data_IF_281733938021
#
_entry.id   IF_281733938021
#
_cell.length_a   1.000
_cell.length_b   1.000
_cell.length_c   1.000
_cell.angle_alpha   90.00
_cell.angle_beta   90.00
_cell.angle_gamma   90.00
#
_symmetry.space_group_name_H-M   'P 1'
#
loop_
_entity.id
_entity.type
_entity.pdbx_description
1 polymer ?
#
# COMPACT_ATOMS: atom_id res chain seq x y z
N UNK A 1 -27.94 -1.20 -23.12
CA UNK A 1 -27.71 -1.99 -22.12
C UNK A 1 -26.23 -1.03 -21.59
N UNK A 2 -26.42 -0.43 -20.62
CA UNK A 2 -25.04 0.55 -20.11
C UNK A 2 -24.44 -0.65 -19.21
N UNK A 3 -23.80 -1.30 -19.27
CA UNK A 3 -22.85 -2.02 -18.12
C UNK A 3 -21.78 -0.66 -17.19
N UNK A 4 -22.48 -0.88 -16.38
CA UNK A 4 -21.84 -0.16 -15.13
C UNK A 4 -20.99 -0.74 -14.21
N UNK A 5 -19.68 -0.87 -15.50
CA UNK A 5 -18.58 -0.90 -14.94
C UNK A 5 -17.99 -0.15 -13.53
N UNK A 6 -18.13 -1.05 -12.71
CA UNK A 6 -18.12 -0.41 -11.13
C UNK A 6 -16.56 0.59 -11.24
N UNK A 7 -16.72 1.43 -11.61
CA UNK A 7 -15.32 2.50 -11.38
C UNK A 7 -14.43 1.78 -9.45
N UNK A 8 -13.29 2.09 -10.38
CA UNK A 8 -12.49 1.57 -9.47
C UNK A 8 -12.59 2.90 -8.17
N UNK A 9 -13.31 2.94 -7.17
CA UNK A 9 -13.91 3.78 -6.21
C UNK A 9 -12.71 4.37 -5.06
N UNK A 10 -11.96 5.64 -4.99
CA UNK A 10 -11.14 6.09 -4.44
C UNK A 10 -11.81 5.92 -2.95
N UNK A 11 -13.14 6.17 -2.81
CA UNK A 11 -13.78 5.65 -1.63
C UNK A 11 -14.10 4.37 -0.75
N UNK A 12 -13.82 3.54 -1.59
CA UNK A 12 -13.77 2.06 -1.57
C UNK A 12 -12.41 2.03 -0.52
N UNK A 13 -11.10 2.22 -1.30
CA UNK A 13 -10.00 2.57 -1.09
C UNK A 13 -9.93 2.95 0.86
N UNK A 14 -10.45 3.56 0.67
CA UNK A 14 -10.29 4.69 1.88
C UNK A 14 -11.43 3.78 3.18
N UNK A 15 -11.72 3.07 2.61
CA UNK A 15 -12.86 2.80 3.92
C UNK A 15 -12.12 1.30 3.99
N UNK A 16 -11.34 0.50 3.22
CA UNK A 16 -10.81 -0.76 3.28
C UNK A 16 -9.58 -0.22 4.46
N UNK A 17 -9.09 0.97 4.33
CA UNK A 17 -8.14 1.34 4.82
C UNK A 17 -8.48 1.76 6.55
N UNK A 18 -9.31 2.06 6.59
CA UNK A 18 -10.15 2.48 8.10
C UNK A 18 -11.20 1.49 8.66
N UNK A 19 -11.29 0.39 7.73
CA UNK A 19 -11.45 -0.67 8.37
C UNK A 19 -10.62 -1.66 9.25
N UNK A 20 -9.16 -1.54 8.62
CA UNK A 20 -8.03 -2.58 9.29
C UNK A 20 -7.59 -1.31 10.20
N UNK A 21 -7.51 0.06 10.32
CA UNK A 21 -6.97 0.80 11.34
C UNK A 21 -8.08 0.67 12.54
N UNK A 22 -9.87 0.54 12.66
CA UNK A 22 -10.36 -0.13 13.01
C UNK A 22 -10.41 -1.16 13.99
N UNK A 23 -10.03 -2.74 13.08
CA UNK A 23 -9.63 -3.74 13.91
C UNK A 23 -8.57 -3.47 14.66
N UNK A 24 -7.55 -2.69 14.18
CA UNK A 24 -6.24 -2.67 15.09
C UNK A 24 -6.13 -1.37 16.30
N UNK A 25 -7.53 -0.82 17.00
CA UNK A 25 -7.42 0.08 17.53
C UNK A 25 -6.75 1.56 17.26
N UNK A 26 -6.87 1.56 15.86
CA UNK A 26 -6.32 2.65 15.71
C UNK A 26 -7.31 3.91 14.91
N UNK A 27 -6.99 5.42 15.14
CA UNK A 27 -7.92 6.27 14.83
C UNK A 27 -8.23 5.75 13.27
N UNK A 28 -9.77 5.87 12.89
CA UNK A 28 -9.56 6.56 11.06
C UNK A 28 -8.95 7.20 10.95
N UNK A 29 -8.80 7.51 9.35
CA UNK A 29 -8.36 8.68 8.96
C UNK A 29 -9.40 9.26 8.51
N UNK A 30 -9.46 10.63 8.27
CA UNK A 30 -10.60 11.83 7.59
C UNK A 30 -9.87 12.34 6.16
N UNK A 31 -10.87 11.79 5.11
CA UNK A 31 -10.36 12.61 3.91
C UNK A 31 -10.14 14.23 4.07
N UNK A 32 -9.04 14.51 3.01
CA UNK A 32 -8.64 15.55 3.06
C UNK A 32 -8.79 15.92 1.70
N UNK A 33 -9.08 16.66 1.23
CA UNK A 33 -9.00 17.63 -0.09
C UNK A 33 -7.91 17.69 -0.75
N UNK A 34 -6.77 18.29 0.22
CA UNK A 34 -5.31 19.01 -0.28
C UNK A 34 -4.95 17.58 -0.84
N UNK A 35 -5.27 16.63 0.18
CA UNK A 35 -3.83 15.16 0.22
C UNK A 35 -4.64 14.79 -0.91
N UNK A 36 -5.93 14.95 -1.58
CA UNK A 36 -6.48 13.77 -2.49
C UNK A 36 -6.21 14.72 -4.03
N UNK A 37 -6.34 16.08 -3.45
CA UNK A 37 -5.34 16.90 -4.93
C UNK A 37 -4.05 16.77 -5.23
N UNK A 38 -3.43 16.35 -3.71
CA UNK A 38 -1.66 15.62 -4.47
C UNK A 38 -1.79 14.37 -4.79
N UNK A 39 -2.73 13.65 -4.42
CA UNK A 39 -2.63 12.39 -4.69
C UNK A 39 -3.12 12.20 -6.72
N UNK A 40 -3.66 13.24 -6.87
CA UNK A 40 -4.43 13.74 -8.14
C UNK A 40 -2.94 14.02 -9.10
N UNK A 41 -2.50 14.84 -8.79
CA UNK A 41 -1.45 15.83 -9.14
C UNK A 41 -0.22 14.81 -9.42
N UNK A 42 0.23 13.99 -8.59
CA UNK A 42 1.41 12.80 -9.29
C UNK A 42 0.54 11.64 -9.37
N UNK A 43 -0.55 10.97 -9.59
CA UNK A 43 -1.23 9.94 -9.92
C UNK A 43 -1.21 11.01 -11.58
N UNK A 44 -1.42 11.89 -12.14
CA UNK A 44 -1.11 12.85 -13.55
C UNK A 44 -0.42 12.58 -13.82
N UNK A 45 0.69 13.17 -13.17
CA UNK A 45 2.46 13.03 -13.74
C UNK A 45 2.87 12.09 -13.76
N UNK A 46 3.12 10.81 -13.09
CA UNK A 46 3.17 9.45 -13.50
C UNK A 46 2.29 8.87 -15.05
N UNK A 47 1.38 9.54 -15.24
CA UNK A 47 0.55 8.98 -16.52
C UNK A 47 1.50 10.30 -17.77
N UNK A 48 1.29 11.10 -17.27
CA UNK A 48 1.88 12.25 -18.63
C UNK A 48 3.55 12.18 -18.36
N UNK A 49 4.19 11.71 -17.63
CA UNK A 49 5.44 11.48 -17.97
C UNK A 49 6.08 9.85 -17.85
N UNK A 50 4.79 8.72 -18.23
CA UNK A 50 5.33 7.89 -18.50
C UNK A 50 6.21 7.42 -17.21
N UNK A 51 5.64 7.01 -16.24
CA UNK A 51 6.66 6.49 -15.12
C UNK A 51 5.91 5.90 -13.77
N UNK A 52 6.16 5.24 -12.88
CA UNK A 52 5.71 4.48 -11.94
C UNK A 52 7.02 4.72 -10.87
N UNK A 53 6.99 5.32 -10.33
CA UNK A 53 8.05 5.76 -8.79
C UNK A 53 7.41 7.32 -7.50
N UNK A 54 7.76 6.71 -6.47
CA UNK A 54 7.46 7.78 -5.70
C UNK A 54 8.45 9.15 -6.15
N UNK A 55 9.54 9.03 -6.42
CA UNK A 55 10.07 10.37 -7.33
C UNK A 55 9.99 10.71 -9.11
N UNK A 56 9.65 11.66 -9.09
CA UNK A 56 9.40 12.03 -10.56
C UNK A 56 10.55 12.32 -11.18
N UNK A 57 10.29 11.91 -12.19
CA UNK A 57 11.62 12.27 -13.68
C UNK A 57 12.36 13.83 -13.48
N UNK A 58 11.63 14.22 -12.86
CA UNK A 58 11.84 16.08 -12.95
C UNK A 58 12.29 15.97 -11.68
N UNK A 59 12.55 15.43 -10.29
CA UNK A 59 13.20 15.24 -9.19
C UNK A 59 12.26 15.53 -8.03
N UNK A 60 11.04 15.90 -8.79
CA UNK A 60 9.50 16.41 -7.66
C UNK A 60 9.23 14.82 -7.02
N UNK A 61 9.32 14.90 -5.28
CA UNK A 61 9.19 13.91 -4.44
C UNK A 61 7.27 14.05 -3.72
N UNK A 62 6.93 13.02 -3.34
CA UNK A 62 5.65 12.92 -2.82
C UNK A 62 5.24 14.44 -1.60
N UNK A 63 6.55 14.58 -1.03
CA UNK A 63 6.38 15.60 -0.34
C UNK A 63 6.31 17.75 -0.96
N UNK A 64 6.53 17.09 -2.49
CA UNK A 64 6.51 18.51 -3.34
C UNK A 64 4.73 18.77 -3.77
N UNK A 65 4.54 17.50 -3.74
CA UNK A 65 2.59 17.16 -4.00
C UNK A 65 1.88 17.78 -2.89
N UNK A 66 2.01 16.82 -1.93
CA UNK A 66 1.50 17.91 -0.46
C UNK A 66 1.86 18.98 -0.20
N UNK A 67 3.07 19.46 -0.32
CA UNK A 67 2.91 20.87 -0.19
C UNK A 67 2.39 21.70 -1.34
N UNK A 68 2.37 21.40 -2.58
CA UNK A 68 1.76 22.11 -3.15
C UNK A 68 0.22 22.19 -3.89
N UNK A 69 -0.22 21.19 -2.79
CA UNK A 69 -1.62 21.08 -2.58
C UNK A 69 -2.36 22.08 -1.61
N UNK A 70 -1.10 22.98 -0.63
CA UNK A 70 -1.45 23.74 0.14
C UNK A 70 -1.73 22.64 1.86
N UNK A 71 -1.17 21.39 1.91
CA UNK A 71 -1.42 20.69 2.83
C UNK A 71 -0.24 21.18 3.62
N UNK A 72 -0.42 22.23 4.94
CA UNK A 72 0.98 21.80 5.71
C UNK A 72 0.99 20.88 6.71
N UNK A 73 2.37 19.69 6.65
CA UNK A 73 2.77 18.65 7.02
C UNK A 73 3.55 18.64 8.26
N UNK A 74 2.94 17.93 9.22
CA UNK A 74 4.70 17.85 10.52
C UNK A 74 4.77 16.65 10.48
N UNK A 75 4.16 15.50 9.53
CA UNK A 75 3.99 14.17 8.98
C UNK A 75 3.15 13.89 7.98
N UNK A 76 4.25 12.67 7.03
CA UNK A 76 3.34 12.84 6.02
C UNK A 76 4.10 11.14 5.27
N UNK A 77 3.29 10.75 4.49
CA UNK A 77 3.65 9.41 3.44
C UNK A 77 2.67 8.74 2.25
N UNK A 78 3.33 8.25 1.56
CA UNK A 78 2.89 8.02 0.09
C UNK A 78 2.88 6.35 0.56
N UNK A 79 1.41 5.49 -0.57
CA UNK A 79 1.39 4.34 -1.11
C UNK A 79 1.34 4.37 -2.56
N UNK A 80 2.05 3.83 -3.47
CA UNK A 80 1.51 3.76 -4.72
C UNK A 80 0.94 2.08 -4.98
N UNK A 81 0.05 2.06 -5.89
CA UNK A 81 -0.13 1.04 -6.64
C UNK A 81 -0.54 0.74 -8.09
N UNK A 82 -0.07 0.15 -9.13
CA UNK A 82 -0.82 -0.11 -10.52
C UNK A 82 -1.05 -1.56 -10.40
N UNK A 83 -1.97 -1.13 -11.50
CA UNK A 83 -2.67 -2.21 -12.43
C UNK A 83 -4.06 -3.43 -11.62
N UNK A 84 -4.60 -2.98 -10.44
CA UNK A 84 -5.84 -3.35 -10.22
C UNK A 84 -6.49 -2.82 -10.70
N UNK A 85 -7.73 -3.69 -10.70
CA UNK A 85 -8.74 -3.38 -10.73
C UNK A 85 -10.09 -3.97 -10.36
N UNK A 86 -9.92 -4.04 -8.91
CA UNK A 86 -10.31 -4.20 -7.43
C UNK A 86 -9.97 -3.86 -6.49
N UNK A 87 -10.61 -3.07 -5.49
CA UNK A 87 -10.13 -2.41 -4.15
C UNK A 87 -9.63 -3.26 -3.23
N UNK A 88 -10.34 -4.24 -3.02
CA UNK A 88 -10.02 -5.51 -2.24
C UNK A 88 -8.63 -5.99 -2.69
N UNK A 89 -8.18 -6.34 -3.40
CA UNK A 89 -7.12 -6.94 -3.43
C UNK A 89 -6.27 -5.85 -3.85
N UNK A 90 -6.33 -5.11 -4.76
CA UNK A 90 -5.35 -3.61 -3.97
C UNK A 90 -5.18 -3.35 -2.72
N UNK A 91 -5.87 -3.22 -1.64
CA UNK A 91 -5.66 -3.17 -0.33
C UNK A 91 -5.14 -4.56 0.11
N UNK A 92 -5.69 -5.74 -0.09
CA UNK A 92 -4.52 -7.04 0.45
C UNK A 92 -3.13 -7.01 -0.27
N UNK A 93 -2.92 -6.36 -1.27
CA UNK A 93 -1.54 -6.39 -2.06
C UNK A 93 -0.63 -5.09 -0.93
N UNK A 94 -1.21 -3.85 -0.49
CA UNK A 94 -0.58 -3.49 0.74
C UNK A 94 -0.53 -3.49 1.40
N UNK A 95 -1.47 -4.35 2.45
CA UNK A 95 -1.39 -4.94 3.74
C UNK A 95 -0.60 -6.23 3.48
N UNK A 96 -0.15 -6.94 2.21
CA UNK A 96 0.90 -8.20 2.93
C UNK A 96 2.26 -7.13 2.50
N UNK A 97 2.47 -5.95 1.76
CA UNK A 97 3.77 -5.49 1.68
C UNK A 97 3.95 -4.67 3.22
N UNK A 98 5.30 -4.79 3.72
CA UNK A 98 5.29 -4.28 4.93
C UNK A 98 5.78 -2.97 5.23
N UNK A 99 6.54 -2.32 3.74
CA UNK A 99 6.50 -0.60 3.65
C UNK A 99 4.73 -0.35 3.78
N UNK A 100 4.27 -0.57 2.74
CA UNK A 100 2.47 -0.21 2.29
C UNK A 100 1.94 -0.53 3.89
N UNK A 101 1.78 -1.54 4.25
CA UNK A 101 1.09 -1.69 5.48
C UNK A 101 1.54 -0.71 6.88
N UNK A 102 2.97 -0.61 7.13
CA UNK A 102 3.30 0.18 7.89
C UNK A 102 2.76 2.00 7.60
N UNK A 103 2.41 2.26 6.44
CA UNK A 103 1.68 3.83 6.30
C UNK A 103 0.62 3.59 6.91
N UNK A 104 -0.51 2.46 6.21
CA UNK A 104 -1.91 2.27 6.63
C UNK A 104 -1.83 2.16 7.87
N UNK A 105 -1.27 1.52 8.92
CA UNK A 105 -1.30 1.48 10.74
C UNK A 105 -0.56 2.28 10.82
N UNK A 106 -0.20 3.31 10.44
CA UNK A 106 0.67 4.10 11.20
C UNK A 106 -0.21 5.17 11.96
N UNK A 107 -0.28 5.08 13.37
CA UNK A 107 -1.32 6.15 14.17
C UNK A 107 -1.08 7.62 14.24
N UNK A 108 0.36 7.76 13.61
CA UNK A 108 0.67 9.46 13.48
C UNK A 108 -0.09 10.19 12.48
N UNK A 109 -0.44 9.34 11.22
CA UNK A 109 -1.14 10.02 10.49
C UNK A 109 -2.84 10.18 10.83
N UNK A 110 -3.75 11.15 10.44
CA UNK A 110 -5.10 11.73 10.74
C UNK A 110 -5.81 11.89 9.43
N UNK A 111 -4.68 12.44 8.25
CA UNK A 111 -5.77 12.49 7.46
C UNK A 111 -5.12 11.42 6.23
N UNK A 112 -6.03 11.16 5.33
CA UNK A 112 -5.67 10.42 3.99
C UNK A 112 -6.38 11.02 2.07
N UNK A 113 -5.52 10.91 1.36
CA UNK A 113 -5.90 11.41 0.17
C UNK A 113 -5.73 10.64 -0.85
N UNK A 114 -6.62 10.34 -1.47
CA UNK A 114 -6.52 8.79 -2.46
C UNK A 114 -6.92 9.34 -3.62
N UNK A 115 -6.58 9.06 -5.16
CA UNK A 115 -6.71 9.47 -6.30
C UNK A 115 -6.36 7.90 -7.19
N UNK A 116 -7.73 7.31 -7.71
CA UNK A 116 -7.32 6.65 -8.69
C UNK A 116 -7.57 6.85 -10.24
N UNK A 117 -6.64 7.07 -10.89
CA UNK A 117 -6.85 7.10 -12.26
C UNK A 117 -6.03 5.93 -13.48
N UNK A 118 -6.91 6.34 -14.51
CA UNK A 118 -6.82 5.66 -15.89
C UNK A 118 -5.94 6.40 -16.71
N UNK A 119 -5.24 5.57 -17.29
CA UNK A 119 -4.11 6.35 -18.26
C UNK A 119 -3.24 5.38 -18.90
N UNK A 120 -2.13 5.49 -19.46
CA UNK A 120 -1.23 4.87 -20.28
C UNK A 120 0.03 4.74 -19.87
N UNK A 121 0.87 3.43 -19.47
CA UNK A 121 2.48 3.71 -19.42
C UNK A 121 2.62 2.84 -19.95
N UNK A 122 4.02 2.68 -20.69
CA UNK A 122 4.40 2.11 -21.40
C UNK A 122 3.87 1.47 -22.65
N UNK A 123 3.03 2.79 -23.22
CA UNK A 123 1.66 2.14 -24.51
C UNK A 123 0.93 0.72 -23.63
N UNK A 124 1.00 0.54 -22.56
CA UNK A 124 -0.14 -0.33 -22.03
C UNK A 124 -1.29 0.32 -20.87
N UNK A 125 -2.51 0.21 -21.13
CA UNK A 125 -3.78 0.39 -20.50
C UNK A 125 -3.65 0.33 -18.68
N UNK A 126 -3.69 1.48 -18.26
CA UNK A 126 -2.62 0.91 -16.94
C UNK A 126 -3.67 2.12 -16.07
N UNK A 127 -4.18 1.48 -14.76
CA UNK A 127 -5.01 1.89 -13.43
C UNK A 127 -3.87 2.06 -12.52
N UNK A 128 -3.76 3.61 -11.95
CA UNK A 128 -2.93 3.93 -11.01
C UNK A 128 -3.37 4.27 -10.22
N UNK A 129 -3.20 4.10 -8.44
CA UNK A 129 -3.92 4.27 -7.28
C UNK A 129 -2.75 5.08 -6.51
N UNK A 130 -2.68 6.10 -6.15
CA UNK A 130 -1.73 6.85 -4.91
C UNK A 130 -2.59 7.23 -3.97
N UNK A 131 -1.65 6.96 -2.77
CA UNK A 131 -2.46 7.01 -1.13
C UNK A 131 -1.33 8.10 -1.03
N UNK A 132 -1.87 9.47 -0.38
CA UNK A 132 -0.98 10.34 0.65
C UNK A 132 -1.48 10.52 1.63
N UNK A 133 -0.73 10.29 2.75
CA UNK A 133 -1.36 10.15 4.07
C UNK A 133 -0.44 11.55 4.88
N UNK A 134 -1.47 12.08 5.54
CA UNK A 134 -0.56 13.19 6.42
C UNK A 134 -1.53 13.56 7.67
N UNK A 135 -0.32 13.99 8.60
CA UNK A 135 -0.90 14.70 9.93
C UNK A 135 -0.55 16.43 9.62
N UNK A 136 -1.53 17.44 9.60
CA UNK A 136 -1.13 18.53 9.66
C UNK A 136 -0.08 19.03 11.00
N UNK A 137 0.61 19.92 10.73
CA UNK A 137 1.39 21.22 11.53
C UNK A 137 0.70 21.13 12.30
N UNK A 138 0.62 21.44 13.70
CA UNK A 138 -0.11 21.96 14.72
C UNK A 138 -0.19 23.48 14.64
N UNK A 139 -1.42 23.87 14.38
CA UNK A 139 -1.72 25.75 14.41
C UNK A 139 -0.92 26.05 15.67
N UNK A 140 -0.18 27.15 15.80
CA UNK A 140 0.69 27.47 16.75
C UNK A 140 -0.66 27.66 18.01
N UNK A 141 -0.81 26.88 19.03
CA UNK A 141 -1.80 27.33 20.18
C UNK A 141 -2.61 28.92 20.10
N UNK A 142 -3.55 28.98 19.80
CA UNK A 142 -4.34 30.38 19.40
C UNK A 142 -4.38 30.66 20.96
N UNK A 143 -3.60 31.86 21.66
CA UNK A 143 -3.98 32.09 22.60
C UNK A 143 -5.40 31.90 23.25
N UNK A 144 -5.79 30.87 23.60
CA UNK A 144 -7.43 30.47 24.31
C UNK A 144 -7.53 32.00 25.14
N UNK A 145 -8.32 32.88 24.55
CA UNK A 145 -8.75 34.21 24.78
C UNK A 145 -9.27 33.53 26.70
N UNK A 146 -8.24 33.96 27.35
CA UNK A 146 -9.04 34.32 28.77
C UNK A 146 -9.72 35.29 28.99
N UNK A 147 -10.79 35.24 28.86
CA UNK A 147 -12.11 36.03 29.14
C UNK A 147 -12.17 35.54 30.71
N UNK A 148 -11.63 36.40 31.57
CA UNK A 148 -11.94 35.95 32.92
C UNK A 148 -10.68 36.03 34.02
N UNK A 149 -9.91 37.02 33.88
CA UNK A 149 -9.28 37.88 34.95
C UNK A 149 -9.66 38.77 34.90
N UNK A 150 -10.82 39.31 35.91
CA UNK A 150 -10.53 40.52 36.82
C UNK A 150 -9.51 41.26 37.13
N UNK A 151 -9.05 42.69 36.85
CA UNK A 151 -8.47 43.44 37.46
C UNK A 151 -8.68 43.40 38.92
N UNK A 152 -8.03 42.90 39.82
CA UNK A 152 -7.78 43.25 40.91
C UNK A 152 -6.26 43.06 41.61
N UNK A 153 -5.52 44.46 41.24
CA UNK A 153 -4.33 45.10 41.89
C UNK A 153 -4.18 44.86 43.15
N UNK A 154 -4.26 43.72 44.26
CA UNK A 154 -3.63 43.95 45.78
C UNK A 154 -3.91 42.30 45.99
N UNK A 155 -2.68 42.18 46.63
CA UNK A 155 -2.66 40.79 47.27
C UNK A 155 -1.78 39.84 45.97
N UNK A 156 -0.69 39.91 46.41
CA UNK A 156 0.21 38.79 46.18
C UNK A 156 1.49 38.85 46.37
N UNK A 157 2.21 39.65 47.62
CA UNK A 157 3.25 40.03 48.30
C UNK A 157 3.88 38.53 48.36
N UNK A 158 5.28 38.39 48.42
CA UNK A 158 5.91 37.48 49.08
C UNK A 158 5.75 35.73 48.40
N UNK A 159 6.20 35.22 47.05
CA UNK A 159 6.50 34.45 46.99
C UNK A 159 7.16 33.62 45.92
N UNK A 160 7.44 34.97 44.92
CA UNK A 160 8.19 34.91 43.39
C UNK A 160 9.16 35.42 43.09
N UNK A 161 10.03 35.85 44.30
CA UNK A 161 10.90 36.47 43.71
C UNK A 161 11.97 35.58 45.05
N UNK A 162 12.26 34.66 44.32
CA UNK A 162 13.49 33.53 44.15
C UNK A 162 13.36 32.65 43.73
N UNK A 163 14.33 32.58 42.75
CA UNK A 163 14.77 31.49 41.71
C UNK A 163 15.01 32.07 39.93
N UNK A 164 14.96 32.84 39.63
CA UNK A 164 15.11 33.73 38.34
C UNK A 164 17.16 33.50 38.23
N UNK A 165 17.34 32.80 39.23
CA UNK A 165 18.77 32.29 38.66
C UNK A 165 19.41 31.01 38.98
N UNK A 166 18.88 30.38 37.83
CA UNK A 166 19.05 29.07 37.40
C UNK A 166 18.52 29.13 35.72
N UNK A 167 18.39 30.14 35.35
CA UNK A 167 18.49 29.91 33.62
C UNK A 167 19.98 30.43 33.05
N UNK A 168 20.80 29.58 33.10
CA UNK A 168 22.30 30.60 32.70
C UNK A 168 23.47 29.43 32.60
N UNK A 169 23.16 28.33 32.01
CA UNK A 169 23.90 27.28 31.35
C UNK A 169 22.97 26.36 30.65
N UNK A 170 23.69 25.87 29.33
CA UNK A 170 23.34 25.18 28.35
C UNK A 170 22.22 25.94 26.76
N UNK A 171 22.36 26.80 26.85
CA UNK A 171 22.54 27.35 25.20
C UNK A 171 23.93 26.96 24.75
N UNK A 172 24.17 26.05 24.55
CA UNK A 172 25.60 25.61 23.55
C UNK A 172 25.28 25.80 21.81
N UNK A 173 25.91 26.78 21.64
CA UNK A 173 25.63 27.32 20.17
C UNK A 173 26.88 25.79 19.37
N UNK A 174 26.07 25.46 19.39
CA UNK A 174 26.09 23.95 18.25
C UNK A 174 26.39 24.27 16.68
N UNK A 175 27.16 25.62 16.56
CA UNK A 175 27.84 25.13 14.79
C UNK A 175 28.20 23.77 14.38
N UNK A 176 26.88 23.57 13.41
CA UNK A 176 27.38 22.27 12.74
C UNK A 176 28.23 21.96 11.95
N UNK A 177 29.40 21.57 12.38
CA UNK A 177 30.25 20.92 11.68
C UNK A 177 30.07 19.48 11.09
N UNK A 178 30.00 19.47 9.55
CA UNK A 178 30.12 17.93 9.29
C UNK A 178 30.85 17.26 8.70
N UNK A 179 32.27 17.30 9.66
CA UNK A 179 33.42 16.36 9.28
C UNK A 179 33.46 15.32 10.10
N UNK A 180 33.32 14.70 11.62
CA UNK A 180 33.24 13.77 12.09
C UNK A 180 32.55 13.00 11.75
N UNK A 181 31.42 12.76 11.14
CA UNK A 181 30.74 11.83 10.98
C UNK A 181 30.85 10.71 9.34
N UNK A 182 31.74 10.68 9.27
CA UNK A 182 32.36 9.92 7.97
C UNK A 182 33.49 8.75 8.56
N UNK A 183 34.23 9.02 9.49
CA UNK A 183 35.62 8.15 10.03
C UNK A 183 35.26 6.87 10.45
N UNK A 184 33.75 6.65 11.27
CA UNK A 184 33.69 6.11 11.92
C UNK A 184 32.49 4.49 11.66
N UNK A 185 32.59 5.14 10.00
CA UNK A 185 31.43 3.77 9.04
C UNK A 185 32.43 3.10 7.71
N UNK A 186 33.79 3.65 8.10
CA UNK A 186 34.53 3.34 6.60
C UNK A 186 35.70 2.56 7.47
N UNK A 187 35.34 2.19 9.08
CA UNK A 187 36.65 1.44 9.40
C UNK A 187 36.00 -0.18 9.76
N UNK A 188 34.49 -0.79 9.63
CA UNK A 188 33.86 -1.14 9.85
C UNK A 188 33.19 -2.12 8.49
N UNK A 189 33.48 -2.05 7.36
CA UNK A 189 33.19 -2.43 5.96
C UNK A 189 33.94 -3.58 5.50
N UNK A 190 35.30 -3.71 6.26
CA UNK A 190 36.68 -4.48 5.58
C UNK A 190 36.14 -5.84 6.16
N UNK A 191 35.05 -6.45 6.53
CA UNK A 191 35.00 -7.21 7.75
C UNK A 191 34.14 -8.34 7.43
N UNK A 192 32.95 -8.13 6.34
CA UNK A 192 31.99 -9.36 6.02
C UNK A 192 32.43 -10.22 5.36
N UNK A 193 32.15 -11.02 5.12
CA UNK A 193 33.13 -12.32 4.67
C UNK A 193 32.02 -12.39 3.28
N UNK A 194 32.83 -12.09 2.20
CA UNK A 194 31.72 -12.17 0.77
C UNK A 194 31.16 -13.01 0.62
N UNK A 195 31.61 -14.56 0.90
CA UNK A 195 31.29 -16.03 1.51
C UNK A 195 29.60 -15.78 2.26
N UNK A 196 29.26 -15.33 2.85
CA UNK A 196 28.10 -14.94 3.54
C UNK A 196 26.73 -14.64 2.71
N UNK A 197 27.42 -13.51 1.70
CA UNK A 197 26.16 -13.07 0.56
C UNK A 197 25.76 -14.33 -0.42
N UNK A 198 27.36 -15.18 -0.69
CA UNK A 198 26.75 -16.28 -1.76
C UNK A 198 26.22 -17.50 -1.30
N UNK A 199 25.78 -17.70 0.05
CA UNK A 199 25.53 -18.76 0.63
C UNK A 199 24.36 -18.29 1.04
N UNK A 200 23.78 -17.63 1.16
CA UNK A 200 22.29 -16.11 1.23
C UNK A 200 21.64 -16.45 0.11
N UNK A 201 22.58 -16.15 -1.18
CA UNK A 201 21.87 -16.45 -1.81
C UNK A 201 21.54 -17.48 -3.36
N UNK A 202 22.26 -18.45 -3.02
CA UNK A 202 22.20 -20.05 -2.91
C UNK A 202 20.61 -20.65 -2.05
N UNK A 203 20.44 -20.12 -1.19
CA UNK A 203 19.82 -20.60 -0.01
C UNK A 203 18.41 -20.19 -0.41
N UNK A 204 18.50 -18.75 -1.08
CA UNK A 204 17.12 -18.27 -1.35
C UNK A 204 16.47 -18.39 -3.05
N UNK A 205 17.52 -19.23 -3.27
CA UNK A 205 17.20 -19.68 -4.68
C UNK A 205 16.43 -20.82 -4.92
N UNK A 206 17.12 -21.81 -4.16
CA UNK A 206 16.78 -22.86 -3.88
C UNK A 206 15.19 -23.15 -2.73
N UNK A 207 15.60 -22.17 -1.79
CA UNK A 207 14.03 -22.53 -1.47
C UNK A 207 12.49 -21.67 -2.47
N UNK A 208 13.22 -20.61 -3.29
CA UNK A 208 12.26 -20.27 -4.37
C UNK A 208 11.80 -21.52 -4.93
N UNK A 209 12.78 -22.40 -5.88
CA UNK A 209 12.72 -23.62 -6.40
C UNK A 209 11.54 -24.44 -5.41
N UNK A 210 12.05 -25.26 -4.77
CA UNK A 210 11.05 -26.01 -3.64
C UNK A 210 9.91 -25.62 -3.63
N UNK A 211 9.68 -23.98 -3.57
CA UNK A 211 8.13 -22.92 -3.65
C UNK A 211 7.73 -24.05 -4.54
N UNK A 212 8.16 -23.22 -5.67
CA UNK A 212 7.43 -23.71 -7.20
C UNK A 212 7.31 -25.27 -7.15
N UNK A 213 8.23 -26.18 -7.13
CA UNK A 213 7.68 -27.82 -7.35
C UNK A 213 6.43 -27.83 -6.06
N UNK A 214 6.41 -27.14 -5.11
CA UNK A 214 5.25 -27.26 -4.08
C UNK A 214 3.45 -27.14 -4.91
N UNK A 215 4.35 -25.73 -5.68
CA UNK A 215 2.92 -25.33 -6.24
C UNK A 215 2.52 -25.57 -7.29
N UNK A 216 3.72 -26.21 -7.97
CA UNK A 216 3.49 -26.68 -9.46
C UNK A 216 2.35 -28.30 -9.26
N UNK A 217 2.52 -29.11 -8.30
CA UNK A 217 1.94 -30.51 -7.83
C UNK A 217 0.74 -29.91 -7.05
N UNK A 218 0.99 -29.22 -6.29
CA UNK A 218 -0.80 -28.35 -5.94
C UNK A 218 -1.88 -27.95 -6.81
N UNK A 219 -0.88 -27.43 -7.77
CA UNK A 219 -2.15 -27.27 -9.14
C UNK A 219 -2.31 -28.42 -10.19
N UNK A 220 -1.60 -29.26 -10.48
CA UNK A 220 -1.74 -30.47 -10.95
C UNK A 220 -2.67 -31.32 -10.06
N UNK A 221 -2.58 -31.50 -8.85
CA UNK A 221 -3.41 -32.12 -7.89
C UNK A 221 -5.01 -31.68 -7.88
N UNK A 222 -5.28 -29.74 -8.25
CA UNK A 222 -6.00 -29.42 -8.10
C UNK A 222 -7.10 -29.29 -9.58
N UNK A 223 -6.06 -29.40 -10.21
CA UNK A 223 -6.67 -29.78 -12.14
C UNK A 223 -7.45 -30.75 -11.95
N UNK A 224 -6.43 -31.80 -11.24
CA UNK A 224 -6.98 -33.92 -11.36
C UNK A 224 -7.77 -33.69 -10.71
N UNK A 225 -8.08 -33.20 -9.62
CA UNK A 225 -9.51 -33.33 -8.65
C UNK A 225 -10.91 -33.11 -9.35
N UNK A 226 -10.53 -31.73 -9.80
CA UNK A 226 -11.60 -31.17 -10.82
C UNK A 226 -12.08 -31.78 -11.54
N UNK A 227 -11.02 -32.31 -12.51
CA UNK A 227 -11.54 -33.55 -13.65
C UNK A 227 -12.18 -34.21 -12.83
N UNK A 228 -11.56 -35.09 -12.41
CA UNK A 228 -12.24 -36.30 -11.46
C UNK A 228 -13.68 -36.32 -11.27
N UNK A 229 -13.72 -35.08 -10.47
CA UNK A 229 -15.47 -34.63 -9.92
C UNK A 229 -16.16 -34.54 -11.16
N UNK A 230 -15.83 -33.82 -12.16
CA UNK A 230 -16.28 -33.55 -13.46
C UNK A 230 -16.72 -34.73 -14.36
N UNK A 231 -15.70 -35.70 -14.37
CA UNK A 231 -16.32 -37.04 -14.62
C UNK A 231 -16.75 -37.90 -14.02
N UNK A 232 -16.92 -37.60 -12.82
CA UNK A 232 -18.06 -38.28 -11.88
C UNK A 232 -19.55 -38.15 -11.93
N UNK A 233 -19.76 -36.41 -12.03
CA UNK A 233 -21.09 -35.78 -12.65
C UNK A 233 -21.04 -36.27 -14.01
N UNK A 234 -20.62 -36.37 -15.16
CA UNK A 234 -20.44 -36.95 -16.86
C UNK A 234 -21.20 -38.09 -16.46
N UNK A 235 -20.45 -39.07 -15.86
CA UNK A 235 -20.79 -40.75 -15.64
C UNK A 235 -22.08 -40.77 -15.25
N UNK A 236 -22.76 -39.98 -14.18
CA UNK A 236 -23.91 -40.09 -13.49
C UNK A 236 -25.16 -39.74 -15.11
N UNK A 237 -24.49 -39.14 -15.40
CA UNK A 237 -25.96 -38.62 -16.35
C UNK A 237 -25.98 -39.55 -17.20
N UNK A 238 -24.71 -40.29 -17.60
CA UNK A 238 -24.64 -40.98 -19.21
C UNK A 238 -25.03 -42.23 -18.43
N UNK A 239 -24.99 -42.49 -17.70
CA UNK A 239 -25.71 -44.13 -16.46
C UNK A 239 -27.50 -43.60 -16.42
N UNK A 240 -28.04 -42.57 -16.55
CA UNK A 240 -29.59 -42.22 -16.16
C UNK A 240 -30.45 -42.59 -17.27
N UNK A 241 -30.09 -42.91 -18.59
CA UNK A 241 -30.62 -43.18 -19.91
C UNK A 241 -29.89 -42.29 -21.11
N UNK A 242 -31.09 -42.26 -22.49
CA UNK A 242 -30.97 -41.51 -23.34
C UNK A 242 -30.91 -39.77 -22.67
N UNK A 243 -29.78 -38.92 -23.07
CA UNK A 243 -29.71 -37.34 -22.76
C UNK A 243 -31.39 -36.69 -23.79
N UNK A 244 -31.64 -36.03 -22.79
CA UNK A 244 -32.78 -35.09 -23.67
C UNK A 244 -31.77 -34.03 -24.72
N UNK A 245 -32.71 -34.14 -26.08
CA UNK A 245 -32.40 -33.78 -27.09
C UNK A 245 -31.27 -32.16 -27.44
N UNK A 246 -32.54 -31.43 -25.94
CA UNK A 246 -31.57 -30.52 -26.26
C UNK A 246 -30.82 -29.60 -24.82
N UNK A 247 -29.28 -30.23 -24.91
CA UNK A 247 -28.21 -29.37 -23.70
C UNK A 247 -28.19 -28.46 -24.33
N UNK A 248 -27.64 -27.17 -22.83
CA UNK A 248 -27.31 -25.98 -23.53
C UNK A 248 -26.15 -25.58 -23.68
N UNK A 249 -25.54 -24.72 -24.84
CA UNK A 249 -24.28 -25.00 -25.51
C UNK A 249 -22.98 -25.04 -24.52
N UNK A 250 -23.45 -24.38 -23.50
CA UNK A 250 -22.15 -24.21 -22.36
C UNK A 250 -21.81 -25.90 -21.88
N UNK A 251 -22.91 -26.40 -21.97
CA UNK A 251 -22.70 -27.66 -21.66
C UNK A 251 -21.84 -29.25 -22.71
N UNK A 252 -22.52 -28.75 -23.60
CA UNK A 252 -21.22 -28.96 -25.24
C UNK A 252 -20.09 -28.82 -24.98
N UNK A 253 -19.96 -27.44 -24.98
CA UNK A 253 -18.36 -27.07 -24.68
C UNK A 253 -17.02 -27.58 -23.44
N UNK A 254 -17.86 -28.08 -22.67
CA UNK A 254 -17.32 -28.23 -21.22
C UNK A 254 -16.87 -29.64 -21.69
N UNK A 255 -18.17 -30.79 -22.66
CA UNK A 255 -17.72 -32.28 -22.80
C UNK A 255 -16.42 -31.84 -23.77
N UNK A 256 -16.29 -31.10 -24.99
CA UNK A 256 -15.16 -31.24 -25.99
C UNK A 256 -14.50 -30.43 -25.09
N UNK A 257 -13.85 -29.57 -24.21
CA UNK A 257 -12.54 -29.18 -23.46
C UNK A 257 -12.45 -30.61 -23.00
N UNK A 258 -13.38 -31.40 -22.32
CA UNK A 258 -13.15 -32.40 -21.55
C UNK A 258 -12.48 -33.65 -22.42
N UNK A 259 -12.83 -33.81 -23.71
CA UNK A 259 -12.53 -34.72 -24.54
C UNK A 259 -10.92 -34.29 -25.21
N UNK A 260 -10.78 -33.10 -25.41
CA UNK A 260 -9.40 -32.31 -26.10
C UNK A 260 -8.27 -32.44 -24.90
N UNK A 261 -8.41 -32.42 -23.72
CA UNK A 261 -7.48 -32.53 -22.48
C UNK A 261 -6.87 -33.82 -22.11
N UNK A 262 -8.24 -35.09 -22.63
CA UNK A 262 -7.80 -36.52 -22.02
C UNK A 262 -6.89 -36.83 -22.74
N UNK A 263 -7.12 -36.41 -24.52
CA UNK A 263 -6.66 -36.96 -25.64
C UNK A 263 -5.10 -36.35 -25.37
N UNK A 264 -4.57 -35.37 -25.05
CA UNK A 264 -3.71 -34.80 -25.14
C UNK A 264 -2.57 -35.51 -23.44
N UNK A 265 -3.76 -35.95 -22.39
CA UNK A 265 -2.79 -36.69 -21.62
C UNK A 265 -2.34 -37.92 -21.29
N UNK A 266 -3.50 -38.53 -22.85
CA UNK A 266 -3.02 -40.20 -23.46
C UNK A 266 -1.99 -39.99 -23.80
N UNK A 267 -1.28 -38.56 -24.70
CA UNK A 267 -0.43 -38.81 -25.35
C UNK A 267 1.29 -38.64 -24.47
N UNK A 268 1.10 -37.75 -23.30
CA UNK A 268 2.36 -37.74 -22.53
C UNK A 268 2.19 -38.85 -21.62
N UNK A 269 1.85 -40.09 -21.45
CA UNK A 269 2.29 -41.05 -21.10
C UNK A 269 3.00 -42.27 -21.92
#
# INVERSE_FOLDING_TARGET
HCSYAAIFDAQAVVDLVNKDRFEKNIEPLKVSKELTAAAKEKAGDMVLHNYFAHISPSGSTPWQWIGQSGYDYSFAGENLAINFNDPELQHLAFMKSESHRKNILNPNYKEIGVAVIYGKINGKQTIITVQEFGARASAPLNEKKISGISTDKKSLTSNAIFSIEKIGQNIHTGVFSIENSFSYVSEKISSIPLIGFLHMSILLIATAFFLYEMFAAHFHFAVHHFFLHKKRKIFAIESAGPAPRNLPERFIDTIRFGKIYLTHMKLKK
#
